data_IF_037873041442
#
_entry.id   IF_037873041442
#
_cell.length_a   1.000
_cell.length_b   1.000
_cell.length_c   1.000
_cell.angle_alpha   90.00
_cell.angle_beta   90.00
_cell.angle_gamma   90.00
#
_symmetry.space_group_name_H-M   'P 1'
#
loop_
_entity.id
_entity.type
_entity.pdbx_description
1 polymer ?
#
# COMPACT_ATOMS: atom_id res chain seq x y z
N UNK A 1 16.44 -17.07 21.61
CA UNK A 1 16.09 -16.83 22.74
C UNK A 1 14.98 -17.65 22.88
N UNK A 2 15.13 -18.45 24.24
CA UNK A 2 14.20 -19.44 24.79
C UNK A 2 12.42 -18.46 24.47
N UNK A 3 11.62 -19.30 23.81
CA UNK A 3 10.62 -19.84 23.81
C UNK A 3 9.72 -19.45 25.48
N UNK A 4 9.67 -18.58 25.70
CA UNK A 4 8.63 -18.18 26.76
C UNK A 4 7.34 -18.76 26.66
N UNK A 5 6.54 -19.00 28.04
CA UNK A 5 4.84 -18.65 27.82
C UNK A 5 4.18 -17.58 27.28
N UNK A 6 4.75 -17.05 28.16
CA UNK A 6 3.91 -15.56 27.33
C UNK A 6 5.03 -15.15 25.86
N UNK A 7 5.83 -15.31 25.23
CA UNK A 7 5.97 -15.27 23.96
C UNK A 7 5.07 -16.01 22.91
N UNK A 8 5.12 -17.16 23.50
CA UNK A 8 3.95 -18.21 22.99
C UNK A 8 2.53 -17.62 22.56
N UNK A 9 2.26 -16.99 24.07
CA UNK A 9 0.65 -16.69 24.11
C UNK A 9 0.37 -15.11 22.89
N UNK A 10 1.63 -14.10 22.93
CA UNK A 10 1.70 -13.06 21.63
C UNK A 10 1.94 -13.29 20.27
N UNK A 11 2.39 -14.98 20.16
CA UNK A 11 2.72 -15.35 18.85
C UNK A 11 1.05 -16.21 18.41
N UNK A 12 0.45 -16.50 19.40
CA UNK A 12 -1.09 -17.10 19.46
C UNK A 12 -1.97 -16.16 18.84
N UNK A 13 -1.96 -14.97 19.70
CA UNK A 13 -2.50 -14.17 19.68
C UNK A 13 -2.22 -13.01 18.05
N UNK A 14 -1.20 -13.16 17.81
CA UNK A 14 -0.78 -12.66 16.06
C UNK A 14 -1.69 -13.81 15.24
N UNK A 15 -1.12 -15.33 15.18
CA UNK A 15 -2.03 -15.80 14.02
C UNK A 15 -3.55 -15.96 14.63
N UNK A 16 -3.95 -16.18 15.71
CA UNK A 16 -5.65 -16.12 15.52
C UNK A 16 -6.37 -14.86 14.63
N UNK A 17 -5.35 -13.26 15.13
CA UNK A 17 -5.88 -12.25 14.77
C UNK A 17 -5.94 -12.52 13.42
N UNK A 18 -4.54 -12.75 12.25
CA UNK A 18 -3.98 -12.79 11.17
C UNK A 18 -5.31 -13.86 10.43
N UNK A 19 -5.86 -14.72 11.15
CA UNK A 19 -6.52 -15.66 11.20
C UNK A 19 -8.23 -15.14 10.71
N UNK A 20 -8.50 -14.69 11.60
CA UNK A 20 -9.65 -13.92 11.47
C UNK A 20 -9.69 -12.42 10.50
N UNK A 21 -8.94 -11.65 10.06
CA UNK A 21 -8.80 -11.00 9.37
C UNK A 21 -8.78 -11.80 7.97
N UNK A 22 -8.30 -12.57 7.55
CA UNK A 22 -8.24 -13.06 6.51
C UNK A 22 -9.61 -13.76 6.24
N UNK A 23 -10.40 -14.58 6.98
CA UNK A 23 -11.61 -15.31 7.12
C UNK A 23 -12.62 -13.98 6.77
N UNK A 24 -12.58 -12.98 7.96
CA UNK A 24 -13.12 -11.77 7.45
C UNK A 24 -13.24 -11.22 6.56
N UNK A 25 -12.40 -11.23 5.62
CA UNK A 25 -12.18 -11.11 4.48
C UNK A 25 -13.05 -11.32 3.49
N UNK A 26 -12.32 -12.93 3.72
CA UNK A 26 -13.07 -13.49 2.38
C UNK A 26 -14.48 -13.93 2.58
N UNK A 27 -15.28 -14.00 3.85
CA UNK A 27 -16.32 -14.67 3.95
C UNK A 27 -17.44 -13.94 4.39
N UNK A 28 -17.25 -12.42 5.02
CA UNK A 28 -17.97 -11.07 5.82
C UNK A 28 -17.81 -10.19 5.57
N UNK A 29 -17.02 -9.85 4.35
CA UNK A 29 -16.73 -8.45 3.32
C UNK A 29 -16.42 -7.68 4.36
N UNK A 30 -15.51 -7.87 4.93
CA UNK A 30 -14.83 -6.77 6.22
C UNK A 30 -14.03 -5.72 4.97
N UNK A 31 -14.65 -4.43 5.00
CA UNK A 31 -13.48 -3.37 4.95
C UNK A 31 -12.42 -2.82 5.93
N UNK A 32 -11.81 -2.02 5.49
CA UNK A 32 -10.62 -0.99 5.75
C UNK A 32 -11.06 -0.73 7.17
N UNK A 33 -12.27 -0.50 7.59
CA UNK A 33 -12.30 0.04 9.29
C UNK A 33 -12.54 -1.46 10.38
N UNK A 34 -12.86 -2.79 9.71
CA UNK A 34 -13.17 -3.76 10.42
C UNK A 34 -11.20 -4.52 10.46
N UNK A 35 -10.27 -4.15 9.45
CA UNK A 35 -9.12 -4.44 9.58
C UNK A 35 -8.52 -3.79 10.20
N UNK A 36 -8.60 -2.10 11.00
CA UNK A 36 -7.97 -1.31 11.09
C UNK A 36 -8.51 -1.42 12.89
N UNK A 37 -9.37 -1.95 13.24
CA UNK A 37 -10.01 -2.15 14.28
C UNK A 37 -9.68 -3.64 14.98
N UNK A 38 -9.18 -4.30 13.82
CA UNK A 38 -8.61 -6.37 14.73
C UNK A 38 -7.31 -6.02 15.02
N UNK A 39 -6.08 -4.65 14.06
CA UNK A 39 -4.83 -4.58 14.42
C UNK A 39 -4.37 -3.34 15.47
N UNK A 40 -5.75 -2.56 16.36
CA UNK A 40 -5.96 -1.87 17.19
C UNK A 40 -6.44 -2.93 18.23
N UNK A 41 -7.03 -4.01 18.46
CA UNK A 41 -7.40 -4.66 18.99
C UNK A 41 -5.97 -6.00 19.57
N UNK A 42 -5.42 -6.02 18.61
CA UNK A 42 -4.33 -6.97 18.94
C UNK A 42 -2.48 -6.46 19.53
N UNK A 43 -3.15 -4.84 18.58
CA UNK A 43 -1.72 -3.95 19.71
C UNK A 43 -2.46 -3.96 21.36
N UNK A 44 -3.47 -3.79 22.19
CA UNK A 44 -3.99 -3.52 23.47
C UNK A 44 -3.64 -5.40 23.72
N UNK A 45 -3.91 -6.09 22.81
CA UNK A 45 -4.01 -7.71 23.56
C UNK A 45 -2.60 -7.74 23.75
N UNK A 46 -1.72 -7.69 22.65
CA UNK A 46 -0.08 -7.52 22.83
C UNK A 46 0.24 -6.94 24.15
N UNK A 47 -0.06 -6.01 24.42
CA UNK A 47 0.45 -5.33 25.18
C UNK A 47 0.13 -5.32 26.69
N UNK A 48 -1.10 -6.05 26.92
CA UNK A 48 -1.23 -6.97 28.42
C UNK A 48 -0.80 -7.99 28.19
N UNK A 49 -0.77 -8.82 27.36
CA UNK A 49 -0.03 -9.96 27.46
C UNK A 49 1.55 -9.81 27.27
N UNK A 50 2.48 -8.60 27.29
CA UNK A 50 3.31 -8.38 27.45
C UNK A 50 3.88 -7.53 28.91
N UNK A 51 2.44 -7.70 29.64
CA UNK A 51 2.44 -6.83 31.16
C UNK A 51 2.63 -5.40 31.18
N UNK A 52 2.33 -4.55 29.93
CA UNK A 52 2.33 -3.21 29.81
C UNK A 52 1.45 -2.37 30.70
N UNK A 53 1.54 -1.47 31.16
CA UNK A 53 -0.16 -0.76 31.73
C UNK A 53 -0.53 0.23 30.64
N UNK A 54 -2.22 0.13 31.13
CA UNK A 54 -2.74 0.64 30.02
C UNK A 54 -1.81 2.22 29.21
N UNK A 55 -1.81 2.80 30.30
CA UNK A 55 -0.93 4.25 29.70
C UNK A 55 0.22 3.91 29.27
N UNK A 56 0.54 3.05 29.13
CA UNK A 56 1.71 2.30 28.21
C UNK A 56 1.69 1.54 26.80
N UNK A 57 0.79 1.32 26.76
CA UNK A 57 -0.28 1.05 25.86
C UNK A 57 -0.87 1.55 24.72
N UNK A 58 -1.38 3.11 25.70
CA UNK A 58 -2.04 4.40 24.67
C UNK A 58 -0.95 5.17 24.36
N UNK A 59 0.45 5.22 25.01
CA UNK A 59 1.49 5.62 24.89
C UNK A 59 2.27 5.27 23.31
N UNK A 60 2.32 3.94 23.36
CA UNK A 60 2.82 3.02 22.20
C UNK A 60 1.77 3.60 21.01
N UNK A 61 0.43 3.24 21.46
CA UNK A 61 -0.53 3.36 20.01
C UNK A 61 -0.50 4.81 19.45
N UNK A 62 -0.46 5.87 20.34
CA UNK A 62 0.17 7.45 19.83
C UNK A 62 1.39 7.69 19.16
N UNK A 63 2.44 6.93 19.94
CA UNK A 63 3.90 7.03 18.98
C UNK A 63 3.46 6.25 17.99
N UNK A 64 2.91 5.04 17.35
CA UNK A 64 2.60 4.60 16.21
C UNK A 64 2.14 4.75 15.26
N UNK A 65 0.76 5.87 15.62
CA UNK A 65 0.37 6.86 14.75
C UNK A 65 0.73 8.29 14.68
N UNK A 66 2.11 8.57 15.11
CA UNK A 66 2.38 9.88 15.18
C UNK A 66 3.93 9.51 13.58
N UNK A 67 3.85 8.15 13.28
CA UNK A 67 4.78 7.37 12.52
C UNK A 67 3.98 7.44 11.20
N UNK A 68 2.50 7.42 11.30
CA UNK A 68 1.50 7.21 9.97
C UNK A 68 1.55 9.10 9.49
N UNK A 69 1.58 9.99 10.44
CA UNK A 69 1.68 11.00 9.94
C UNK A 69 2.05 11.57 8.40
N UNK A 70 3.24 11.17 8.35
CA UNK A 70 3.48 11.18 6.93
C UNK A 70 2.73 10.75 5.69
N UNK A 71 2.59 9.30 5.82
CA UNK A 71 1.46 8.93 4.74
C UNK A 71 0.14 9.21 5.10
N UNK A 72 -0.66 9.89 6.29
CA UNK A 72 -1.78 10.33 6.05
C UNK A 72 -1.89 11.31 5.19
N UNK A 73 -0.84 12.27 5.26
CA UNK A 73 -0.71 13.19 4.52
C UNK A 73 -0.56 13.30 3.11
N UNK A 74 0.29 13.09 2.39
CA UNK A 74 0.14 12.36 1.14
C UNK A 74 -1.04 11.78 0.61
N UNK A 75 -1.23 11.07 1.43
CA UNK A 75 -2.82 10.16 0.61
C UNK A 75 -3.57 11.03 0.59
N UNK A 76 -3.59 12.23 1.71
CA UNK A 76 -4.79 13.28 1.42
C UNK A 76 -4.54 14.18 0.64
N UNK A 77 -3.33 14.49 0.10
CA UNK A 77 -2.80 15.50 -1.03
C UNK A 77 -3.02 14.56 -1.96
N UNK A 78 -2.66 13.59 -2.41
CA UNK A 78 -2.99 12.88 -3.92
C UNK A 78 -4.10 12.96 -3.72
N UNK A 79 -5.10 12.51 -2.94
CA UNK A 79 -6.52 13.10 -3.31
C UNK A 79 -6.90 14.07 -3.62
N UNK A 80 -6.78 14.59 -3.19
CA UNK A 80 -6.90 16.71 -3.53
C UNK A 80 -6.35 16.89 -5.27
N UNK A 81 -5.03 16.53 -5.54
CA UNK A 81 -4.76 16.35 -6.57
C UNK A 81 -5.86 15.60 -8.19
N UNK A 82 -6.04 14.85 -7.39
CA UNK A 82 -6.65 13.71 -8.47
C UNK A 82 -8.23 14.25 -8.31
N UNK A 83 -9.10 14.77 -7.20
CA UNK A 83 -10.72 15.55 -7.20
C UNK A 83 -9.97 17.10 -8.29
N UNK A 84 -9.11 17.69 -8.10
CA UNK A 84 -8.30 18.87 -9.22
C UNK A 84 -8.44 18.58 -10.55
N UNK A 85 -7.57 17.55 -11.07
CA UNK A 85 -7.51 17.28 -12.32
C UNK A 85 -9.17 17.00 -12.83
N UNK A 86 -9.50 15.87 -12.03
CA UNK A 86 -10.93 15.40 -12.40
C UNK A 86 -12.33 16.99 -12.77
N UNK A 87 -12.01 17.62 -11.33
CA UNK A 87 -13.23 18.59 -11.42
C UNK A 87 -12.56 19.78 -13.11
N UNK A 88 -11.33 19.99 -13.03
CA UNK A 88 -10.65 20.91 -14.14
C UNK A 88 -10.77 20.08 -15.48
N UNK A 89 -11.43 18.87 -15.64
CA UNK A 89 -11.47 18.10 -16.70
C UNK A 89 -10.18 17.72 -17.60
N UNK A 90 -9.28 17.65 -16.80
CA UNK A 90 -7.34 17.47 -17.19
C UNK A 90 -7.52 15.59 -17.06
N UNK A 91 -8.21 15.34 -16.31
CA UNK A 91 -8.44 13.89 -15.80
C UNK A 91 -8.49 13.04 -17.66
N UNK A 92 -9.51 13.57 -17.86
CA UNK A 92 -10.02 12.69 -19.19
C UNK A 92 -9.00 12.70 -20.18
N UNK A 93 -7.86 13.99 -20.28
CA UNK A 93 -7.49 14.04 -21.93
C UNK A 93 -6.42 13.57 -20.56
N UNK A 94 -5.43 13.46 -19.41
CA UNK A 94 -4.15 11.70 -19.44
C UNK A 94 -4.53 10.90 -19.34
N UNK A 95 -5.68 10.78 -19.34
CA UNK A 95 -6.07 9.08 -19.71
C UNK A 95 -6.34 8.98 -21.08
N UNK A 96 -6.79 9.59 -21.77
CA UNK A 96 -6.78 9.31 -23.34
C UNK A 96 -5.19 9.15 -23.70
N UNK A 97 -4.53 10.10 -23.33
CA UNK A 97 -3.03 10.10 -24.05
C UNK A 97 -2.29 8.78 -23.41
N UNK A 98 -2.55 8.49 -21.77
CA UNK A 98 -1.66 7.19 -21.74
C UNK A 98 -2.80 6.14 -22.42
N UNK A 99 -3.74 5.88 -22.21
CA UNK A 99 -4.72 4.92 -23.60
C UNK A 99 -3.87 4.75 -24.80
N UNK A 100 -3.71 6.27 -25.39
CA UNK A 100 -3.69 5.97 -27.23
C UNK A 100 -2.02 5.49 -27.48
N UNK A 101 -0.95 6.02 -26.48
CA UNK A 101 0.13 5.47 -26.23
C UNK A 101 0.01 3.77 -25.80
N UNK A 102 -0.80 3.19 -24.87
CA UNK A 102 -0.69 2.18 -24.63
C UNK A 102 -1.50 1.27 -26.30
N UNK A 103 -2.41 2.10 -26.81
CA UNK A 103 -3.02 1.06 -28.20
C UNK A 103 -2.17 1.07 -29.32
N UNK A 104 -0.83 1.75 -28.79
CA UNK A 104 0.46 1.65 -30.26
C UNK A 104 1.22 0.29 -29.86
N UNK A 105 0.98 0.20 -28.61
CA UNK A 105 1.61 -0.94 -28.07
C UNK A 105 0.65 -2.73 -28.65
N UNK A 106 1.61 -3.68 -28.84
CA UNK A 106 0.38 -5.11 -28.92
C UNK A 106 0.10 -5.51 -27.81
N UNK A 107 -1.16 -5.92 -27.79
CA UNK A 107 -1.62 -6.60 -26.81
C UNK A 107 -0.92 -7.21 -25.52
N UNK A 108 -0.29 -7.83 -25.62
CA UNK A 108 0.75 -8.86 -25.17
C UNK A 108 1.43 -7.63 -24.35
N UNK A 109 2.22 -6.65 -24.71
CA UNK A 109 2.84 -6.14 -24.42
C UNK A 109 2.51 -4.46 -23.53
N UNK A 110 1.34 -4.53 -23.22
CA UNK A 110 0.63 -3.34 -22.57
C UNK A 110 0.45 -3.81 -21.53
N UNK A 111 1.00 -4.92 -20.44
CA UNK A 111 0.88 -5.21 -18.88
C UNK A 111 2.54 -5.15 -18.49
N UNK A 112 3.25 -5.58 -19.41
CA UNK A 112 4.90 -5.02 -19.36
C UNK A 112 4.87 -3.68 -19.75
N UNK A 113 4.39 -2.77 -20.73
CA UNK A 113 4.61 -1.75 -20.18
C UNK A 113 3.58 -0.45 -19.38
N UNK A 114 2.66 -1.16 -18.77
CA UNK A 114 2.03 -0.64 -17.42
C UNK A 114 2.79 -1.06 -16.30
N UNK A 115 3.70 -1.83 -16.58
CA UNK A 115 4.50 -2.24 -15.34
C UNK A 115 5.80 -1.55 -15.69
N UNK A 116 6.07 -0.85 -16.70
CA UNK A 116 7.22 0.06 -17.04
C UNK A 116 6.82 1.14 -16.64
N UNK A 117 5.83 2.09 -16.58
CA UNK A 117 5.17 2.95 -16.35
C UNK A 117 5.61 3.38 -15.27
N UNK A 118 4.45 2.62 -14.18
CA UNK A 118 4.72 2.26 -12.51
C UNK A 118 5.56 2.24 -12.40
N UNK A 119 7.02 1.65 -12.80
CA UNK A 119 8.32 1.49 -12.27
C UNK A 119 8.83 2.80 -12.29
N UNK A 120 8.41 3.58 -13.31
CA UNK A 120 9.54 4.79 -13.70
C UNK A 120 8.95 5.80 -12.82
N UNK A 121 7.39 5.50 -12.31
CA UNK A 121 6.63 6.78 -11.37
C UNK A 121 7.32 6.15 -10.11
N UNK A 122 7.34 5.53 -9.80
CA UNK A 122 8.67 4.89 -8.44
C UNK A 122 9.76 5.31 -7.95
N UNK A 123 10.66 6.46 -9.05
CA UNK A 123 11.77 7.32 -8.61
C UNK A 123 11.34 7.97 -8.13
N UNK A 124 10.41 8.48 -8.25
CA UNK A 124 10.04 9.94 -8.22
C UNK A 124 9.08 9.55 -6.50
N UNK A 125 8.06 8.59 -6.38
CA UNK A 125 7.63 8.18 -5.42
C UNK A 125 7.95 6.95 -5.08
N UNK A 126 8.39 6.92 -3.84
CA UNK A 126 9.25 5.10 -3.66
C UNK A 126 7.82 5.05 -2.23
N UNK A 127 7.17 5.25 -2.27
CA UNK A 127 5.95 4.66 -1.69
C UNK A 127 4.49 4.29 -1.95
N UNK A 128 4.27 3.20 -1.77
CA UNK A 128 3.37 1.92 -2.11
C UNK A 128 1.97 2.44 -1.82
N UNK A 129 1.82 3.09 -0.97
CA UNK A 129 0.21 3.47 -0.49
C UNK A 129 0.24 4.73 -1.42
N UNK A 130 1.22 6.01 -1.33
CA UNK A 130 1.07 7.19 -2.06
C UNK A 130 1.17 7.20 -3.59
N UNK A 131 2.22 6.76 -3.95
CA UNK A 131 1.60 6.28 -5.68
C UNK A 131 0.44 5.22 -6.17
N UNK A 132 -0.21 4.70 -5.33
CA UNK A 132 -1.16 3.97 -5.50
C UNK A 132 -2.18 5.10 -5.31
N UNK A 133 -2.23 5.94 -4.62
CA UNK A 133 -3.18 6.62 -4.23
C UNK A 133 -3.22 8.07 -5.72
N UNK A 134 -2.47 8.21 -6.30
CA UNK A 134 -2.05 9.04 -7.42
C UNK A 134 -2.41 8.23 -8.49
N UNK A 135 -1.77 6.75 -8.54
CA UNK A 135 -1.53 6.24 -10.14
C UNK A 135 -3.01 5.42 -10.22
N UNK A 136 -3.73 5.00 -9.06
CA UNK A 136 -4.59 4.23 -9.14
C UNK A 136 -5.98 4.71 -10.31
N UNK A 137 -6.36 6.24 -9.87
CA UNK A 137 -7.50 7.17 -10.19
C UNK A 137 -7.09 7.39 -11.60
N UNK A 138 -5.75 7.30 -12.32
CA UNK A 138 -5.47 7.15 -13.68
C UNK A 138 -5.36 5.83 -14.68
N UNK A 139 -4.98 5.13 -13.90
CA UNK A 139 -4.61 3.97 -14.22
C UNK A 139 -5.80 3.00 -14.97
N UNK A 140 -6.81 2.89 -13.99
CA UNK A 140 -8.21 1.79 -14.28
C UNK A 140 -8.81 2.73 -15.14
N UNK A 141 -9.68 3.41 -15.33
CA UNK A 141 -9.89 4.11 -16.28
C UNK A 141 -8.84 3.77 -17.65
N UNK A 142 -7.43 3.74 -18.00
CA UNK A 142 -6.58 3.61 -18.85
C UNK A 142 -7.02 1.90 -19.29
N UNK A 143 -6.96 1.21 -18.14
CA UNK A 143 -7.02 -0.15 -18.09
C UNK A 143 -8.37 -0.61 -18.96
N UNK A 144 -9.56 0.03 -18.12
CA UNK A 144 -10.95 0.40 -18.81
C UNK A 144 -10.93 0.34 -20.53
N UNK A 145 -10.00 1.26 -21.11
CA UNK A 145 -9.98 1.76 -22.36
C UNK A 145 -9.28 0.86 -23.11
N UNK A 146 -8.02 0.27 -22.79
CA UNK A 146 -7.31 -0.50 -23.65
C UNK A 146 -7.90 -2.16 -24.02
N UNK A 147 -8.62 -2.31 -22.59
CA UNK A 147 -9.23 -3.69 -22.30
C UNK A 147 -8.95 -4.21 -21.58
N UNK A 148 -7.70 -4.12 -20.67
CA UNK A 148 -7.05 -4.67 -19.36
C UNK A 148 -7.63 -5.04 -18.72
N UNK A 149 -7.55 -5.96 -17.79
CA UNK A 149 -8.27 -6.11 -17.07
C UNK A 149 -7.55 -5.14 -15.47
N UNK A 150 -8.60 -4.97 -14.27
CA UNK A 150 -8.35 -4.41 -13.42
C UNK A 150 -7.28 -5.10 -12.71
N UNK A 151 -7.49 -6.21 -12.68
CA UNK A 151 -6.39 -7.19 -11.86
C UNK A 151 -5.28 -7.15 -12.73
N UNK A 152 -4.99 -7.16 -13.22
CA UNK A 152 -3.82 -7.48 -14.55
C UNK A 152 -2.85 -5.88 -13.84
N UNK A 153 -3.45 -4.76 -14.33
CA UNK A 153 -3.18 -3.44 -14.26
C UNK A 153 -2.55 -3.64 -12.43
N UNK A 154 -3.56 -4.08 -11.53
CA UNK A 154 -2.41 -3.76 -10.45
C UNK A 154 -1.61 -4.37 -9.59
N UNK A 155 -1.49 -5.75 -10.59
CA UNK A 155 -0.58 -6.44 -11.03
C UNK A 155 0.54 -5.67 -11.40
N UNK A 156 0.85 -5.18 -12.44
CA UNK A 156 1.56 -4.28 -12.75
C UNK A 156 1.92 -3.26 -12.11
N UNK A 157 0.88 -2.71 -11.29
CA UNK A 157 1.45 -1.47 -10.72
C UNK A 157 2.46 -1.76 -9.34
N UNK A 158 1.90 -3.23 -8.52
CA UNK A 158 2.06 -3.70 -7.58
C UNK A 158 3.82 -3.77 -7.83
N UNK A 159 4.23 -5.11 -8.84
CA UNK A 159 5.53 -5.42 -9.46
C UNK A 159 6.46 -3.99 -9.82
N UNK A 160 6.04 -3.06 -10.51
CA UNK A 160 6.61 -1.90 -10.44
C UNK A 160 6.79 -1.02 -9.74
N UNK A 161 6.16 -0.86 -8.76
CA UNK A 161 6.53 -0.39 -7.05
C UNK A 161 7.59 -1.52 -6.33
N UNK A 162 7.09 -3.03 -6.25
CA UNK A 162 7.99 -3.44 -5.60
C UNK A 162 9.16 -3.93 -6.02
N UNK A 163 9.74 -3.94 -7.66
CA UNK A 163 10.78 -4.40 -7.77
C UNK A 163 11.87 -2.73 -8.33
N UNK A 164 11.14 -1.42 -8.19
CA UNK A 164 11.78 -0.19 -8.14
C UNK A 164 11.86 0.36 -6.90
N UNK A 165 11.25 -0.07 -5.96
CA UNK A 165 11.81 0.14 -4.52
C UNK A 165 13.20 -0.89 -4.17
N UNK A 166 13.55 -1.86 -5.25
CA UNK A 166 14.90 -2.37 -4.79
C UNK A 166 15.80 -2.14 -5.75
N UNK A 167 15.90 -1.69 -6.89
CA UNK A 167 16.61 -1.22 -7.97
C UNK A 167 16.81 0.22 -7.69
N UNK A 168 15.89 1.40 -7.54
CA UNK A 168 16.17 3.12 -7.11
C UNK A 168 17.02 3.13 -6.12
N UNK A 169 17.81 4.04 -5.54
CA UNK A 169 18.40 4.80 -4.47
C UNK A 169 17.48 6.09 -3.56
N UNK A 170 16.30 6.07 -4.20
CA UNK A 170 15.29 6.77 -4.03
C UNK A 170 14.40 5.94 -3.00
N UNK A 171 14.78 4.95 -3.20
CA UNK A 171 13.88 4.09 -2.11
C UNK A 171 14.41 3.72 -0.56
N UNK A 172 13.55 4.51 0.57
CA UNK A 172 14.46 4.15 2.04
C UNK A 172 14.51 2.65 2.66
N UNK A 173 13.87 1.55 1.99
CA UNK A 173 13.93 0.30 2.08
C UNK A 173 15.79 -0.30 1.90
N UNK A 174 15.69 -0.01 0.41
CA UNK A 174 17.05 0.00 -0.09
C UNK A 174 17.90 0.69 0.52
N UNK A 175 17.85 2.10 0.83
CA UNK A 175 19.11 2.24 1.29
C UNK A 175 19.25 2.07 3.10
N UNK A 176 18.16 1.81 3.55
CA UNK A 176 18.22 1.16 4.83
C UNK A 176 18.86 -0.43 4.79
N UNK A 177 18.46 -0.96 4.05
CA UNK A 177 19.36 -2.50 3.67
C UNK A 177 20.73 -2.27 3.39
N UNK A 178 21.00 -1.47 2.80
CA UNK A 178 22.61 -0.98 2.41
C UNK A 178 23.47 -0.34 3.79
N UNK A 179 22.70 0.42 4.45
CA UNK A 179 23.34 0.89 5.84
C UNK A 179 23.03 -0.19 6.54
N UNK A 180 22.63 -0.96 6.72
CA UNK A 180 22.61 -2.04 7.44
C UNK A 180 23.41 -3.19 7.53
N UNK A 181 23.97 -3.03 6.02
CA UNK A 181 25.19 -4.05 5.36
C UNK A 181 26.17 -4.08 5.50
N UNK A 182 26.69 -2.39 6.12
CA UNK A 182 27.86 -1.72 6.12
C UNK A 182 28.55 -1.41 7.49
#
# INVERSE_FOLDING_TARGET
GELTGRRIAILAALVITLSIIVYGGLKLDWDMAEFAAMFLWLGIVVGLLAGKSFSDIAKGIVAGSKTMLGAVMIVGSARSIALILTDGGVMDTIVHVLAGGLDLVPTVLQAPAMFLICTVFNVFMASGSGQAAVMMPLLLPVADLVGMTRQTVILAFNFGDGFGNYIFPTSPALMGLIGAAN
#
